data_IF_810071220610
#
_entry.id   IF_810071220610
#
_cell.length_a   1.000
_cell.length_b   1.000
_cell.length_c   1.000
_cell.angle_alpha   90.00
_cell.angle_beta   90.00
_cell.angle_gamma   90.00
#
_symmetry.space_group_name_H-M   'P 1'
#
loop_
_entity.id
_entity.type
_entity.pdbx_description
1 polymer ?
#
# COMPACT_ATOMS: atom_id res chain seq x y z
N UNK A 1 47.26 -33.57 16.18
CA UNK A 1 45.96 -33.60 15.75
C UNK A 1 44.71 -32.75 16.39
N UNK A 2 44.32 -31.17 15.71
CA UNK A 2 43.50 -30.47 15.87
C UNK A 2 42.56 -30.55 15.63
N UNK A 3 41.59 -30.81 16.77
CA UNK A 3 40.21 -31.07 16.76
C UNK A 3 39.33 -30.49 15.95
N UNK A 4 38.69 -31.19 14.54
CA UNK A 4 38.19 -30.57 13.68
C UNK A 4 37.40 -29.28 14.66
N UNK A 5 36.43 -29.62 15.47
CA UNK A 5 35.22 -28.83 16.29
C UNK A 5 36.33 -27.42 16.91
N UNK A 6 37.19 -28.00 17.31
CA UNK A 6 38.19 -26.26 18.23
C UNK A 6 38.27 -25.40 16.91
N UNK A 7 38.21 -26.17 15.22
CA UNK A 7 38.72 -24.88 14.53
C UNK A 7 37.83 -24.62 14.02
N UNK A 8 36.07 -24.85 13.68
CA UNK A 8 35.45 -24.25 13.86
C UNK A 8 35.12 -23.51 14.41
N UNK A 9 34.77 -23.91 15.87
CA UNK A 9 34.73 -22.95 17.04
C UNK A 9 35.47 -21.70 16.86
N UNK A 10 36.69 -21.70 16.67
CA UNK A 10 37.34 -20.63 16.54
C UNK A 10 36.98 -19.73 15.54
N UNK A 11 37.06 -20.19 13.96
CA UNK A 11 36.63 -19.53 13.07
C UNK A 11 35.20 -18.83 13.10
N UNK A 12 34.35 -19.68 13.72
CA UNK A 12 32.98 -19.21 14.97
C UNK A 12 33.38 -17.93 14.99
N UNK A 13 34.35 -17.67 15.56
CA UNK A 13 34.31 -16.63 16.97
C UNK A 13 35.11 -15.66 16.00
N UNK A 14 36.40 -15.42 15.39
CA UNK A 14 37.01 -14.46 14.32
C UNK A 14 36.14 -14.30 13.56
N UNK A 15 34.72 -14.86 13.11
CA UNK A 15 33.54 -14.27 12.10
C UNK A 15 32.61 -13.38 12.95
N UNK A 16 32.44 -13.45 14.31
CA UNK A 16 31.43 -12.55 14.89
C UNK A 16 32.79 -11.03 15.54
N UNK A 17 34.05 -11.33 16.12
CA UNK A 17 34.91 -10.29 16.36
C UNK A 17 35.32 -9.36 14.94
N UNK A 18 35.45 -9.92 13.49
CA UNK A 18 35.89 -9.28 12.61
C UNK A 18 34.94 -7.94 12.40
N UNK A 19 35.86 -6.74 12.56
CA UNK A 19 34.85 -5.31 12.46
C UNK A 19 34.23 -5.22 11.34
N UNK A 20 32.98 -5.28 11.11
CA UNK A 20 32.66 -5.02 9.67
C UNK A 20 32.85 -3.69 8.72
N UNK A 21 33.77 -3.97 8.09
CA UNK A 21 34.06 -2.51 6.93
C UNK A 21 33.18 -1.71 7.35
N UNK A 22 32.71 -0.69 7.65
CA UNK A 22 32.10 0.64 7.46
C UNK A 22 31.19 -0.11 5.73
N UNK A 23 30.23 0.32 5.55
CA UNK A 23 29.81 -0.35 3.98
C UNK A 23 29.61 1.91 3.74
N UNK A 24 30.63 1.81 2.63
CA UNK A 24 30.28 3.14 2.29
C UNK A 24 29.25 3.32 1.41
N UNK A 25 28.19 4.39 2.20
CA UNK A 25 26.91 4.49 1.64
C UNK A 25 26.64 4.81 -0.02
N UNK A 26 27.78 5.82 -0.08
CA UNK A 26 27.74 6.17 -1.63
C UNK A 26 28.26 4.99 -2.39
N UNK A 27 28.77 4.24 -1.87
CA UNK A 27 28.44 2.79 -3.22
C UNK A 27 27.59 1.69 -2.72
N UNK A 28 26.67 1.96 -2.04
CA UNK A 28 25.45 1.38 -1.66
C UNK A 28 24.43 2.28 -2.68
N UNK A 29 24.48 3.57 -2.10
CA UNK A 29 23.97 4.52 -3.47
C UNK A 29 24.24 4.36 -4.76
N UNK A 30 25.47 4.04 -5.29
CA UNK A 30 25.71 3.95 -6.52
C UNK A 30 25.41 2.87 -7.06
N UNK A 31 25.66 1.59 -6.88
CA UNK A 31 24.50 0.11 -6.83
C UNK A 31 23.36 0.14 -6.69
N UNK A 32 22.59 0.50 -5.91
CA UNK A 32 21.12 0.89 -6.26
C UNK A 32 20.44 1.99 -7.18
N UNK A 33 21.33 2.86 -7.78
CA UNK A 33 21.02 3.55 -8.46
C UNK A 33 21.50 2.84 -10.15
N UNK A 34 22.43 1.75 -10.44
CA UNK A 34 22.60 1.42 -11.12
C UNK A 34 21.81 -0.16 -11.28
N UNK A 35 21.39 -0.45 -10.83
CA UNK A 35 20.28 -1.88 -10.31
C UNK A 35 18.94 -1.24 -10.97
N UNK A 36 18.63 0.11 -10.62
CA UNK A 36 17.56 0.73 -10.91
C UNK A 36 17.12 0.88 -12.43
N UNK A 37 18.25 1.67 -12.76
CA UNK A 37 18.52 1.87 -14.21
C UNK A 37 18.54 0.16 -15.05
N UNK A 38 19.42 -0.55 -14.60
CA UNK A 38 19.20 -1.93 -15.44
C UNK A 38 17.41 -2.28 -15.57
N UNK A 39 16.79 -2.18 -14.45
CA UNK A 39 15.94 -2.77 -14.42
C UNK A 39 14.56 -1.96 -15.25
N UNK A 40 14.68 -0.25 -15.41
CA UNK A 40 13.76 0.72 -16.21
C UNK A 40 13.95 0.72 -17.42
N UNK A 41 15.36 0.23 -18.31
CA UNK A 41 15.58 -0.11 -19.09
C UNK A 41 14.81 -1.65 -20.05
N UNK A 42 14.95 -2.68 -18.90
CA UNK A 42 14.08 -3.82 -19.20
C UNK A 42 12.34 -3.56 -19.36
N UNK A 43 11.90 -2.41 -18.68
CA UNK A 43 10.50 -1.74 -18.85
C UNK A 43 10.33 -1.24 -20.60
N UNK A 44 11.13 -0.35 -21.42
CA UNK A 44 11.06 0.21 -22.00
C UNK A 44 11.27 -0.53 -23.35
N UNK A 45 11.80 -1.78 -23.32
CA UNK A 45 11.73 -3.17 -24.16
C UNK A 45 10.22 -3.76 -24.36
N UNK A 46 9.18 -3.64 -23.39
CA UNK A 46 8.49 -4.16 -23.59
C UNK A 46 7.42 -3.57 -24.17
N UNK A 47 7.19 -1.97 -24.20
CA UNK A 47 6.04 -1.30 -24.82
C UNK A 47 6.43 -0.28 -25.56
N UNK A 48 6.28 -1.37 -26.95
CA UNK A 48 5.99 -0.49 -28.65
C UNK A 48 5.16 -1.58 -29.51
N UNK A 49 3.95 -0.85 -29.36
CA UNK A 49 2.71 -0.77 -30.16
C UNK A 49 1.88 0.50 -30.48
N UNK A 50 1.92 1.10 -30.93
CA UNK A 50 0.69 2.55 -31.38
C UNK A 50 -0.71 2.35 -30.70
N UNK A 51 -1.06 3.83 -30.37
CA UNK A 51 -2.46 4.14 -31.52
C UNK A 51 -2.14 5.58 -31.48
N UNK A 52 -2.37 6.45 -32.49
CA UNK A 52 -2.24 7.84 -33.09
C UNK A 52 -3.70 7.71 -33.46
N UNK A 53 -4.93 8.65 -32.58
CA UNK A 53 -6.04 9.25 -33.18
C UNK A 53 -6.23 10.75 -32.87
N UNK A 54 -6.22 11.52 -33.60
CA UNK A 54 -6.27 13.10 -33.94
C UNK A 54 -7.85 13.73 -33.24
N UNK A 55 -7.64 15.11 -33.08
CA UNK A 55 -8.50 15.58 -33.09
C UNK A 55 -10.19 16.14 -32.75
N UNK A 56 -10.48 17.05 -32.26
CA UNK A 56 -10.82 18.82 -32.04
C UNK A 56 -11.70 19.31 -31.42
N UNK A 57 -11.34 20.30 -30.60
CA UNK A 57 -12.69 21.15 -30.55
C UNK A 57 -13.94 21.11 -30.23
N UNK A 58 -14.95 21.51 -29.23
CA UNK A 58 -14.90 23.27 -28.59
C UNK A 58 -15.78 23.39 -27.29
N UNK A 59 -15.36 24.45 -26.65
CA UNK A 59 -17.01 25.36 -25.88
C UNK A 59 -18.33 25.32 -25.79
N UNK A 60 -18.51 25.20 -24.62
CA UNK A 60 -19.12 26.87 -24.21
C UNK A 60 -20.05 25.99 -22.82
N UNK A 61 -19.85 27.33 -22.06
CA UNK A 61 -20.57 27.45 -20.35
C UNK A 61 -22.02 28.09 -20.84
N UNK A 62 -22.73 28.23 -20.09
CA UNK A 62 -23.93 29.00 -19.35
C UNK A 62 -23.13 28.72 -17.56
N UNK A 63 -23.20 30.60 -17.56
CA UNK A 63 -23.40 31.54 -16.24
C UNK A 63 -25.23 31.50 -15.70
N UNK A 64 -25.29 30.97 -14.78
CA UNK A 64 -26.62 31.71 -13.94
C UNK A 64 -26.39 31.94 -12.92
N UNK A 65 -26.24 33.54 -12.83
CA UNK A 65 -26.44 34.11 -11.40
C UNK A 65 -27.86 34.68 -10.62
N UNK A 66 -28.67 34.68 -9.75
CA UNK A 66 -29.80 35.45 -9.70
C UNK A 66 -29.69 35.26 -8.00
N UNK A 67 -29.47 36.66 -7.28
CA UNK A 67 -29.53 36.90 -5.92
C UNK A 67 -31.20 36.81 -5.70
N UNK A 68 -31.21 36.72 -3.91
CA UNK A 68 -32.24 37.15 -3.50
C UNK A 68 -32.37 36.93 -2.23
N UNK A 69 -31.79 37.38 -1.61
CA UNK A 69 -32.55 37.64 0.02
C UNK A 69 -33.56 38.95 0.54
N UNK A 70 -34.04 39.32 1.23
CA UNK A 70 -34.68 38.82 2.58
C UNK A 70 -35.43 38.90 3.41
N UNK A 71 -36.11 38.26 4.26
CA UNK A 71 -37.13 38.65 5.40
C UNK A 71 -38.67 38.00 5.36
N UNK A 72 -38.95 37.92 6.45
CA UNK A 72 -40.18 37.41 6.68
C UNK A 72 -40.12 36.68 8.04
N UNK A 73 -40.51 37.05 9.14
CA UNK A 73 -40.60 36.04 10.45
C UNK A 73 -42.09 36.58 10.64
N UNK A 74 -42.43 35.14 11.10
CA UNK A 74 -43.31 35.14 12.06
C UNK A 74 -43.89 33.76 12.67
N UNK A 75 -44.20 33.20 14.06
CA UNK A 75 -45.06 32.24 14.35
C UNK A 75 -44.70 30.63 14.23
N UNK A 76 -44.31 30.44 15.49
CA UNK A 76 -43.98 28.98 16.04
C UNK A 76 -45.92 28.96 16.78
N UNK A 77 -45.89 27.53 16.37
CA UNK A 77 -45.79 27.20 18.30
C UNK A 77 -45.47 25.04 17.98
N UNK A 78 -44.76 25.12 19.22
CA UNK A 78 -44.30 23.91 20.20
C UNK A 78 -44.44 22.39 19.38
N UNK A 79 -43.11 21.59 19.47
CA UNK A 79 -43.37 20.64 19.86
C UNK A 79 -41.64 20.49 20.12
N UNK A 80 -41.93 19.24 21.19
CA UNK A 80 -41.13 18.42 21.87
C UNK A 80 -39.64 18.17 21.65
N UNK A 81 -39.03 17.55 22.77
CA UNK A 81 -37.40 18.34 22.60
C UNK A 81 -36.60 16.80 21.84
N UNK A 82 -36.19 17.79 20.63
CA UNK A 82 -35.44 16.95 19.99
C UNK A 82 -33.88 16.41 20.29
N UNK A 83 -33.75 15.52 20.79
CA UNK A 83 -32.10 15.42 21.05
C UNK A 83 -31.24 15.99 20.06
N UNK A 84 -30.27 16.61 21.01
CA UNK A 84 -29.47 17.61 20.41
C UNK A 84 -28.33 16.67 19.43
N UNK A 85 -28.24 15.96 18.41
CA UNK A 85 -27.47 15.80 17.18
C UNK A 85 -26.13 16.86 17.48
N UNK A 86 -25.20 16.36 18.26
CA UNK A 86 -23.90 16.79 18.56
C UNK A 86 -23.39 16.82 16.77
N UNK A 87 -23.98 17.80 15.99
CA UNK A 87 -23.45 17.59 14.50
C UNK A 87 -21.87 17.39 14.36
N UNK A 88 -21.16 16.54 14.19
CA UNK A 88 -19.51 16.34 14.16
C UNK A 88 -19.47 17.34 13.02
N UNK A 89 -18.59 18.27 13.01
CA UNK A 89 -18.16 19.32 12.51
C UNK A 89 -17.20 18.14 10.95
N UNK A 90 -17.94 18.30 9.71
CA UNK A 90 -17.34 17.96 8.68
C UNK A 90 -16.03 18.22 8.61
N UNK A 91 -15.14 17.66 8.57
CA UNK A 91 -13.04 17.90 8.60
C UNK A 91 -13.14 19.09 7.08
N UNK A 92 -12.57 19.89 7.22
CA UNK A 92 -12.05 20.20 6.08
C UNK A 92 -11.65 20.00 4.86
N UNK A 93 -11.29 19.93 3.91
CA UNK A 93 -10.41 19.39 3.18
C UNK A 93 -9.14 20.17 3.88
N UNK A 94 -8.09 19.06 3.43
CA UNK A 94 -6.61 19.19 3.87
C UNK A 94 -5.83 19.74 2.28
N UNK A 95 -5.54 21.53 2.52
CA UNK A 95 -4.60 22.24 1.74
C UNK A 95 -3.06 21.56 0.92
N UNK A 96 -2.64 21.56 0.28
CA UNK A 96 -0.80 21.20 0.24
C UNK A 96 -0.13 22.32 1.29
N UNK A 97 -0.83 23.16 1.80
CA UNK A 97 0.16 23.94 3.21
C UNK A 97 -0.25 23.45 4.37
N UNK A 98 -1.22 22.72 4.66
CA UNK A 98 -1.07 21.95 5.98
C UNK A 98 -0.38 20.63 5.99
N UNK A 99 -0.24 20.40 4.84
CA UNK A 99 1.02 18.81 4.46
C UNK A 99 2.02 19.35 5.18
N UNK A 100 2.81 20.69 4.38
CA UNK A 100 4.12 21.17 4.31
C UNK A 100 4.40 21.26 5.86
N UNK A 101 3.06 22.17 6.74
CA UNK A 101 3.69 22.64 7.83
C UNK A 101 3.65 21.33 8.41
N UNK A 102 2.46 20.30 8.36
CA UNK A 102 2.83 18.75 9.08
C UNK A 102 4.18 17.76 8.66
N UNK A 103 4.74 18.21 7.64
CA UNK A 103 6.21 17.47 6.98
C UNK A 103 7.44 17.85 7.80
N UNK A 104 7.27 18.92 8.33
CA UNK A 104 7.92 20.27 8.84
C UNK A 104 7.88 20.20 10.47
N UNK A 105 7.03 19.52 10.87
CA UNK A 105 7.15 19.04 12.17
C UNK A 105 8.05 17.62 11.97
N UNK A 106 9.27 17.44 12.98
CA UNK A 106 10.12 16.65 13.29
C UNK A 106 9.48 15.45 13.32
N UNK A 107 10.50 13.92 12.91
CA UNK A 107 9.79 12.68 12.61
C UNK A 107 9.41 12.18 13.84
N UNK A 108 7.84 12.75 13.48
CA UNK A 108 6.63 11.44 14.50
C UNK A 108 6.30 11.25 13.12
N UNK A 109 5.75 9.76 13.54
CA UNK A 109 4.77 8.70 12.89
C UNK A 109 3.99 9.82 11.66
N UNK A 110 3.88 9.75 10.64
CA UNK A 110 2.95 10.42 9.36
C UNK A 110 1.82 10.08 10.28
N UNK A 111 1.09 11.56 10.42
CA UNK A 111 -0.23 12.09 10.71
C UNK A 111 -1.55 11.41 9.76
N UNK A 112 -1.78 10.28 10.37
CA UNK A 112 -2.93 10.18 9.34
C UNK A 112 -3.99 10.60 9.06
N UNK A 113 -4.57 10.76 8.33
CA UNK A 113 -5.76 11.49 8.35
C UNK A 113 -6.99 10.61 7.96
N UNK A 114 -8.42 11.03 8.61
CA UNK A 114 -9.62 10.37 8.65
C UNK A 114 -10.41 9.75 8.27
N UNK A 115 -9.80 9.96 6.88
CA UNK A 115 -9.59 9.16 5.87
C UNK A 115 -8.93 8.21 5.24
N UNK A 116 -7.71 7.94 5.74
CA UNK A 116 -6.63 7.17 5.50
C UNK A 116 -6.98 5.98 6.63
N UNK A 117 -6.91 6.88 7.65
CA UNK A 117 -7.73 5.66 8.55
C UNK A 117 -9.05 4.79 8.29
N UNK A 118 -9.87 5.22 7.78
CA UNK A 118 -11.27 4.66 7.40
C UNK A 118 -11.08 3.93 5.83
N UNK A 119 -10.11 3.87 5.21
CA UNK A 119 -9.59 3.50 3.76
C UNK A 119 -8.84 2.23 4.45
N UNK A 120 -7.74 2.37 5.29
CA UNK A 120 -7.08 1.45 6.00
C UNK A 120 -7.52 0.49 6.47
N UNK A 121 -8.83 0.44 7.64
CA UNK A 121 -9.57 -0.26 8.50
C UNK A 121 -10.16 -0.82 7.08
N UNK A 122 -10.84 -0.35 5.84
CA UNK A 122 -11.50 -1.19 4.75
C UNK A 122 -10.82 -1.87 4.15
N UNK A 123 -9.30 -1.97 3.96
CA UNK A 123 -8.44 -3.16 3.69
C UNK A 123 -8.11 -3.72 4.48
N UNK A 124 -8.02 -4.10 5.82
CA UNK A 124 -7.88 -4.74 6.87
C UNK A 124 -9.32 -5.68 7.31
N UNK A 125 -10.35 -5.50 6.79
CA UNK A 125 -11.68 -6.14 6.87
C UNK A 125 -11.74 -6.60 5.63
N UNK A 126 -11.24 -5.88 4.60
CA UNK A 126 -11.35 -6.78 3.17
C UNK A 126 -10.74 -7.86 3.12
N UNK A 127 -9.43 -7.90 3.94
CA UNK A 127 -8.29 -8.94 3.61
C UNK A 127 -8.64 -10.28 4.98
N UNK A 128 -9.01 -9.47 6.23
CA UNK A 128 -9.94 -10.75 6.96
C UNK A 128 -10.83 -11.40 6.52
N UNK A 129 -12.10 -10.77 5.43
CA UNK A 129 -13.12 -11.65 5.05
C UNK A 129 -12.84 -12.48 3.96
N UNK A 130 -11.63 -11.74 3.28
CA UNK A 130 -11.02 -12.81 1.84
C UNK A 130 -10.47 -13.86 2.22
N UNK A 131 -9.08 -13.42 2.87
CA UNK A 131 -7.67 -14.36 3.47
C UNK A 131 -8.15 -15.14 4.02
N UNK A 132 -8.98 -14.95 5.22
CA UNK A 132 -8.82 -15.93 6.42
C UNK A 132 -10.20 -15.80 6.91
N UNK A 133 -11.25 -16.29 6.68
CA UNK A 133 -12.81 -16.59 7.06
C UNK A 133 -12.96 -16.79 7.78
N UNK A 134 -12.10 -17.68 8.68
CA UNK A 134 -12.36 -18.50 9.57
C UNK A 134 -11.57 -17.42 10.52
N UNK A 135 -11.06 -16.78 10.72
CA UNK A 135 -10.19 -15.81 11.85
C UNK A 135 -9.54 -16.26 12.37
N UNK A 136 -8.85 -17.36 11.85
CA UNK A 136 -7.98 -18.04 12.52
C UNK A 136 -6.13 -17.91 12.84
N UNK A 137 -6.00 -16.83 11.58
CA UNK A 137 -4.44 -16.56 10.94
C UNK A 137 -4.22 -15.00 11.38
N UNK A 138 -5.46 -13.86 10.79
CA UNK A 138 -4.96 -12.53 11.45
C UNK A 138 -5.29 -12.53 13.32
N UNK A 139 -4.31 -11.77 13.46
CA UNK A 139 -4.28 -11.03 14.79
C UNK A 139 -5.71 -10.14 14.76
N UNK A 140 -6.40 -10.31 15.43
CA UNK A 140 -7.82 -8.97 15.37
C UNK A 140 -7.35 -8.13 16.46
N UNK A 141 -6.54 -7.64 17.19
CA UNK A 141 -5.74 -7.01 17.55
C UNK A 141 -5.34 -5.82 16.36
N UNK A 142 -4.70 -6.37 15.68
CA UNK A 142 -3.91 -5.70 14.64
C UNK A 142 -4.46 -5.26 13.57
N UNK A 143 -5.75 -6.24 13.33
CA UNK A 143 -6.64 -5.66 12.25
C UNK A 143 -7.34 -4.31 12.68
N UNK A 144 -7.41 -3.78 13.88
CA UNK A 144 -8.15 -2.38 14.76
C UNK A 144 -6.91 -1.50 14.91
N UNK A 145 -5.87 -1.95 15.37
CA UNK A 145 -4.62 -1.26 15.91
C UNK A 145 -3.85 -0.09 14.50
N UNK A 146 -4.17 -0.89 13.59
CA UNK A 146 -3.65 -0.47 12.00
C UNK A 146 -1.75 0.09 11.75
N UNK A 147 -1.16 -0.70 12.41
CA UNK A 147 0.70 -0.96 11.78
C UNK A 147 0.54 -0.91 10.83
N UNK A 148 2.08 -0.85 10.81
CA UNK A 148 2.89 -0.79 9.00
C UNK A 148 2.09 -0.05 7.70
N UNK A 149 1.89 1.16 8.06
CA UNK A 149 1.29 1.71 7.25
C UNK A 149 2.52 2.21 6.29
N UNK A 150 2.42 2.48 5.12
CA UNK A 150 2.68 2.75 3.37
C UNK A 150 1.94 3.96 3.52
N UNK A 151 2.59 5.38 2.94
CA UNK A 151 1.90 6.24 2.09
C UNK A 151 2.43 7.05 1.56
N UNK A 152 2.27 7.12 0.27
CA UNK A 152 2.46 8.55 -0.69
C UNK A 152 1.93 9.41 -1.02
N UNK A 153 2.37 10.51 -1.69
CA UNK A 153 0.90 11.88 -1.46
C UNK A 153 1.60 12.58 -2.53
N UNK A 154 0.83 13.64 -3.18
CA UNK A 154 0.95 13.95 -4.11
C UNK A 154 0.51 15.81 -4.08
N UNK A 155 0.77 16.67 -4.13
CA UNK A 155 0.39 17.54 -4.30
C UNK A 155 -0.23 18.20 -5.46
N UNK A 156 -1.01 18.52 -6.38
CA UNK A 156 -1.58 18.93 -7.23
C UNK A 156 -1.30 20.47 -7.52
N UNK A 157 -0.30 20.89 -8.33
CA UNK A 157 0.37 22.08 -8.19
C UNK A 157 -0.95 23.00 -9.40
N UNK A 158 -1.70 22.69 -9.92
CA UNK A 158 -2.85 23.79 -10.69
C UNK A 158 -4.02 23.91 -9.45
N UNK A 159 -4.32 22.87 -8.70
CA UNK A 159 -5.79 22.66 -7.92
C UNK A 159 -5.75 23.08 -6.82
N UNK A 160 -4.11 23.01 -6.22
CA UNK A 160 -3.59 22.71 -4.58
C UNK A 160 -3.96 22.27 -3.57
N UNK A 161 -4.95 20.56 -4.68
CA UNK A 161 -5.61 19.75 -3.25
C UNK A 161 -4.57 18.25 -3.79
N UNK A 162 -4.51 18.25 -2.09
CA UNK A 162 -3.88 16.61 -1.91
C UNK A 162 -4.55 15.72 -2.64
N UNK A 163 -3.27 14.36 -3.09
CA UNK A 163 -3.93 13.73 -3.54
C UNK A 163 -3.02 11.97 -3.35
N UNK A 164 -3.75 11.02 -1.84
CA UNK A 164 -3.27 10.16 -2.26
C UNK A 164 -2.34 9.34 -3.34
N UNK A 165 -1.66 9.02 -3.85
CA UNK A 165 -0.49 8.41 -4.30
C UNK A 165 -0.15 6.94 -4.47
N UNK A 166 -0.46 6.71 -3.37
CA UNK A 166 -0.11 5.27 -2.62
C UNK A 166 -0.49 5.01 -1.27
N UNK A 167 -1.08 3.90 -0.87
CA UNK A 167 -1.48 3.89 0.36
C UNK A 167 -1.54 1.80 0.72
N UNK A 168 -0.86 1.79 1.80
CA UNK A 168 -0.58 0.01 2.36
C UNK A 168 -0.72 0.29 3.64
N UNK A 169 -0.73 -1.07 3.85
CA UNK A 169 -0.49 -1.82 5.38
C UNK A 169 0.05 -2.92 5.40
N UNK A 170 0.47 -3.34 6.11
CA UNK A 170 1.30 -4.74 6.61
C UNK A 170 0.25 -5.54 7.66
N UNK A 171 -0.16 -6.95 7.79
CA UNK A 171 -0.77 -7.61 8.44
C UNK A 171 -0.06 -8.72 9.26
N UNK A 172 -0.03 -9.15 10.21
CA UNK A 172 0.70 -10.15 11.20
C UNK A 172 -0.27 -11.50 10.32
N UNK A 173 0.24 -12.52 10.34
CA UNK A 173 -0.28 -13.63 9.60
C UNK A 173 0.09 -15.11 10.44
N UNK A 174 -0.29 -15.30 11.78
CA UNK A 174 0.20 -16.56 12.04
C UNK A 174 -0.44 -17.69 11.88
N UNK A 175 0.63 -18.93 11.43
CA UNK A 175 0.14 -20.30 11.77
C UNK A 175 1.40 -20.98 12.57
N UNK A 176 1.03 -22.36 13.19
CA UNK A 176 1.60 -23.22 14.24
C UNK A 176 2.87 -22.34 14.64
N UNK A 177 2.66 -21.30 15.46
CA UNK A 177 3.49 -20.74 16.10
C UNK A 177 4.48 -19.93 15.71
N UNK A 178 4.44 -19.30 14.21
CA UNK A 178 5.45 -18.97 12.84
C UNK A 178 4.23 -17.80 13.11
N UNK A 179 5.26 -16.57 12.67
CA UNK A 179 4.63 -15.16 11.99
C UNK A 179 5.09 -15.15 10.33
N UNK A 180 4.38 -14.62 9.78
CA UNK A 180 3.95 -14.36 8.30
C UNK A 180 3.36 -12.82 8.60
N UNK A 181 3.59 -12.64 6.86
CA UNK A 181 2.59 -11.02 6.66
C UNK A 181 2.18 -10.86 5.62
N UNK A 182 0.96 -10.68 5.43
CA UNK A 182 0.32 -10.18 4.19
C UNK A 182 0.71 -8.15 3.97
N UNK A 183 0.76 -8.21 2.85
CA UNK A 183 0.90 -6.92 2.76
C UNK A 183 0.14 -6.48 1.74
N UNK A 184 -0.78 -5.16 1.98
CA UNK A 184 -1.37 -4.36 1.07
C UNK A 184 -1.13 -3.28 0.56
N UNK A 185 -1.07 -2.98 -1.01
CA UNK A 185 -0.99 -1.60 -1.44
C UNK A 185 -1.45 -1.48 -2.96
N UNK A 186 -2.12 -0.42 -2.36
CA UNK A 186 -3.15 0.41 -3.76
C UNK A 186 -2.42 2.13 -4.17
N UNK A 187 -2.12 1.93 -5.60
CA UNK A 187 -1.56 2.98 -5.90
C UNK A 187 -2.57 3.57 -7.25
N UNK A 188 -2.20 4.88 -6.98
CA UNK A 188 -3.03 5.40 -7.99
C UNK A 188 -2.37 5.50 -9.50
N UNK A 189 -3.09 5.52 -10.96
CA UNK A 189 -2.58 5.22 -11.83
C UNK A 189 -1.26 6.55 -12.68
N UNK A 190 -1.42 7.53 -11.83
CA UNK A 190 -0.24 8.72 -11.53
C UNK A 190 0.49 8.42 -11.06
N UNK A 191 1.07 7.33 -10.34
CA UNK A 191 2.74 7.05 -9.70
C UNK A 191 2.89 6.41 -10.59
N UNK A 192 3.83 6.78 -11.17
CA UNK A 192 5.20 6.29 -12.32
C UNK A 192 5.83 5.31 -12.29
N UNK A 193 6.21 4.87 -10.51
CA UNK A 193 6.66 3.95 -9.60
C UNK A 193 6.57 2.45 -9.71
N UNK A 194 4.80 2.16 -9.26
CA UNK A 194 3.93 1.43 -9.20
C UNK A 194 4.07 0.74 -8.20
N UNK A 195 3.38 -0.35 -7.34
CA UNK A 195 3.53 -0.85 -6.37
C UNK A 195 4.63 -1.58 -6.01
N UNK A 196 5.27 -0.91 -4.33
CA UNK A 196 6.66 -1.80 -4.10
C UNK A 196 6.93 -3.06 -4.47
N UNK A 197 5.90 -3.80 -5.00
CA UNK A 197 5.73 -5.75 -4.76
C UNK A 197 6.36 -5.28 -6.07
N UNK A 198 6.58 -4.87 -7.18
CA UNK A 198 6.46 -5.36 -8.56
C UNK A 198 8.40 -4.61 -8.65
N UNK A 199 9.07 -3.91 -7.33
CA UNK A 199 10.38 -4.18 -7.41
C UNK A 199 11.24 -5.01 -6.09
N UNK A 200 10.52 -5.30 -5.08
CA UNK A 200 10.97 -6.20 -4.03
C UNK A 200 11.18 -7.58 -4.95
N UNK A 201 9.90 -7.67 -5.60
CA UNK A 201 10.49 -9.34 -6.31
C UNK A 201 10.73 -9.68 -7.68
N UNK A 202 11.36 -10.41 -8.25
CA UNK A 202 11.98 -10.72 -9.87
C UNK A 202 10.76 -11.66 -10.42
N UNK A 203 10.88 -12.31 -11.59
CA UNK A 203 10.01 -13.58 -12.15
C UNK A 203 8.29 -13.31 -12.64
N UNK A 204 7.72 -12.24 -12.63
CA UNK A 204 6.92 -11.84 -12.42
C UNK A 204 5.73 -12.35 -14.22
N UNK A 205 4.69 -12.88 -14.13
CA UNK A 205 4.20 -13.65 -15.45
C UNK A 205 2.75 -13.08 -15.26
N UNK A 206 1.97 -13.19 -16.16
CA UNK A 206 0.66 -12.87 -16.77
C UNK A 206 -0.13 -14.06 -15.94
N UNK A 207 -0.95 -13.25 -15.73
CA UNK A 207 -2.14 -14.91 -14.86
C UNK A 207 -3.05 -14.79 -15.87
N UNK A 208 -2.81 -16.23 -16.28
CA UNK A 208 -3.48 -16.69 -17.17
C UNK A 208 -5.12 -17.52 -17.36
N UNK A 209 -5.53 -17.39 -15.95
CA UNK A 209 -6.35 -18.05 -15.20
C UNK A 209 -7.74 -16.85 -15.15
N UNK A 210 -9.10 -17.44 -14.84
CA UNK A 210 -10.18 -16.51 -14.70
C UNK A 210 -10.13 -15.21 -13.51
N UNK A 211 -10.27 -14.00 -13.90
CA UNK A 211 -9.72 -13.30 -13.41
C UNK A 211 -11.09 -12.81 -12.14
N UNK A 212 -10.70 -12.54 -11.42
CA UNK A 212 -11.92 -12.14 -10.39
C UNK A 212 -12.49 -10.48 -10.99
N UNK A 213 -13.91 -10.07 -10.32
CA UNK A 213 -14.84 -8.98 -10.82
C UNK A 213 -13.91 -7.92 -10.72
N UNK A 214 -13.54 -6.67 -10.68
CA UNK A 214 -12.89 -5.70 -10.78
C UNK A 214 -11.63 -5.53 -11.01
N UNK A 215 -11.27 -7.01 -11.61
CA UNK A 215 -9.50 -7.37 -12.20
C UNK A 215 -10.09 -6.82 -14.26
N UNK A 216 -8.34 -5.96 -14.50
CA UNK A 216 -8.86 -6.01 -15.97
C UNK A 216 -7.40 -6.86 -16.63
N UNK A 217 -6.36 -6.49 -15.61
CA UNK A 217 -5.19 -7.49 -15.63
C UNK A 217 -4.16 -8.05 -14.61
N UNK A 218 -3.37 -9.24 -14.56
CA UNK A 218 -3.27 -9.09 -13.36
C UNK A 218 -1.91 -10.14 -13.22
N UNK A 219 -0.71 -9.80 -12.81
CA UNK A 219 0.87 -10.74 -12.68
C UNK A 219 0.83 -10.90 -11.53
N UNK A 220 1.43 -12.14 -11.62
CA UNK A 220 1.80 -13.23 -10.25
C UNK A 220 3.27 -13.16 -10.21
N UNK A 221 3.68 -13.30 -9.12
CA UNK A 221 4.99 -14.30 -8.92
C UNK A 221 4.84 -15.20 -7.56
N UNK A 222 6.05 -16.16 -6.90
CA UNK A 222 6.52 -17.17 -6.16
C UNK A 222 7.50 -16.40 -5.98
N UNK A 223 8.12 -16.18 -4.76
CA UNK A 223 9.61 -16.02 -3.93
C UNK A 223 9.82 -17.11 -2.93
N UNK A 224 11.12 -17.86 -2.87
CA UNK A 224 11.60 -18.53 -2.06
C UNK A 224 12.11 -18.09 -0.82
N UNK A 225 12.52 -16.93 -1.07
CA UNK A 225 13.64 -15.74 -0.30
C UNK A 225 12.67 -15.07 0.96
N UNK A 226 13.67 -14.88 2.26
CA UNK A 226 13.09 -14.67 3.06
C UNK A 226 11.44 -15.01 3.69
N UNK A 227 11.98 -16.84 3.52
CA UNK A 227 11.08 -17.62 3.71
C UNK A 227 9.46 -17.96 2.84
N UNK A 228 10.23 -17.34 1.51
CA UNK A 228 8.93 -17.80 0.50
C UNK A 228 7.83 -16.83 0.75
N UNK A 229 6.74 -17.54 -0.57
CA UNK A 229 5.86 -16.49 -0.38
C UNK A 229 4.98 -15.99 -2.25
N UNK A 230 3.83 -15.37 -2.26
CA UNK A 230 3.09 -15.07 -3.77
C UNK A 230 2.86 -13.58 -3.39
N UNK A 231 3.21 -13.01 -4.41
CA UNK A 231 2.88 -11.91 -4.73
C UNK A 231 1.85 -11.74 -5.38
N UNK A 232 1.28 -10.67 -5.94
CA UNK A 232 -0.16 -10.55 -6.85
C UNK A 232 -0.19 -8.81 -7.27
N UNK A 233 0.13 -8.67 -8.60
CA UNK A 233 -0.61 -7.12 -8.96
C UNK A 233 -1.52 -6.84 -10.09
N UNK A 234 -2.60 -6.50 -9.45
CA UNK A 234 -3.87 -6.48 -9.86
C UNK A 234 -4.07 -4.88 -10.70
N UNK A 235 -3.83 -4.92 -12.10
CA UNK A 235 -4.47 -3.44 -12.42
C UNK A 235 -5.57 -3.72 -12.69
N UNK A 236 -6.88 -2.58 -12.11
CA UNK A 236 -8.08 -2.47 -11.74
C UNK A 236 -8.89 -2.04 -12.84
N UNK A 237 -10.34 -2.09 -13.19
CA UNK A 237 -10.96 -1.62 -14.31
C UNK A 237 -11.07 0.21 -13.99
N UNK A 238 -11.26 0.25 -12.70
CA UNK A 238 -11.36 1.77 -12.06
C UNK A 238 -10.10 2.23 -12.29
N UNK A 239 -8.59 1.94 -13.08
CA UNK A 239 -7.62 2.29 -12.92
C UNK A 239 -6.83 2.52 -12.00
N UNK A 240 -7.20 1.93 -11.02
CA UNK A 240 -6.02 1.45 -9.78
C UNK A 240 -5.32 0.36 -9.61
N UNK A 241 -4.17 0.45 -9.38
CA UNK A 241 -3.21 -0.73 -9.15
C UNK A 241 -3.25 -1.22 -7.54
N UNK A 242 -3.54 -3.00 -7.66
CA UNK A 242 -3.10 -3.55 -6.49
C UNK A 242 -2.52 -3.95 -6.39
N UNK A 243 -1.50 -4.08 -5.54
CA UNK A 243 -0.68 -5.35 -4.70
C UNK A 243 -1.27 -5.44 -3.75
N UNK A 244 -0.90 -7.34 -3.76
CA UNK A 244 -1.10 -7.88 -2.47
C UNK A 244 -0.15 -8.78 -2.32
N UNK A 245 1.13 -9.09 -1.36
CA UNK A 245 2.04 -9.93 -0.76
C UNK A 245 1.20 -10.95 0.18
N UNK A 246 1.72 -12.10 0.00
CA UNK A 246 1.67 -13.12 1.44
C UNK A 246 3.35 -13.51 1.19
N UNK A 247 3.52 -13.66 2.59
CA UNK A 247 5.34 -13.72 2.75
C UNK A 247 5.50 -14.56 4.22
N UNK A 248 6.11 -15.93 4.12
CA UNK A 248 6.32 -16.87 5.31
C UNK A 248 6.95 -16.15 6.06
N UNK A 249 7.53 -14.93 6.65
CA UNK A 249 8.17 -14.32 7.46
C UNK A 249 7.91 -12.65 7.23
N UNK A 250 7.72 -12.04 8.29
CA UNK A 250 7.28 -10.87 8.97
C UNK A 250 8.90 -9.59 9.30
N UNK A 251 8.74 -9.77 7.32
CA UNK A 251 10.00 -9.12 6.94
C UNK A 251 11.62 -8.83 8.06
N UNK A 252 11.66 -7.55 7.76
CA UNK A 252 13.04 -6.98 8.51
C UNK A 252 12.66 -7.16 10.22
N UNK A 253 11.76 -7.72 10.77
CA UNK A 253 11.30 -7.26 12.22
C UNK A 253 11.42 -9.43 12.71
N UNK A 254 11.50 -10.11 11.86
CA UNK A 254 11.62 -11.54 12.75
C UNK A 254 13.08 -12.01 12.15
N UNK A 255 13.16 -12.25 13.65
CA UNK A 255 14.96 -12.40 14.22
C UNK A 255 14.83 -13.66 13.47
N UNK A 256 16.53 -13.79 13.26
CA UNK A 256 17.22 -14.43 12.55
C UNK A 256 17.00 -16.23 12.48
N UNK A 257 16.84 -17.12 12.23
CA UNK A 257 16.02 -18.71 12.33
C UNK A 257 14.88 -18.47 12.97
N UNK A 258 14.07 -17.56 12.89
CA UNK A 258 12.39 -17.56 13.24
C UNK A 258 11.59 -18.50 12.01
N UNK A 259 11.40 -19.62 12.53
CA UNK A 259 10.58 -20.61 11.79
C UNK A 259 9.21 -19.74 10.95
N UNK A 260 9.17 -20.02 9.49
CA UNK A 260 8.42 -19.49 8.34
C UNK A 260 7.06 -20.22 8.29
N UNK A 261 6.04 -19.33 7.97
CA UNK A 261 4.70 -19.79 7.91
C UNK A 261 4.83 -20.64 6.57
N UNK A 262 4.16 -21.87 6.74
CA UNK A 262 4.25 -22.54 5.82
C UNK A 262 2.77 -22.44 4.59
N UNK A 263 1.78 -22.33 5.35
CA UNK A 263 0.37 -21.89 4.49
C UNK A 263 0.53 -20.78 4.61
N UNK A 264 0.19 -20.18 3.30
CA UNK A 264 -0.07 -18.57 3.38
C UNK A 264 -1.22 -18.62 2.60
N UNK A 265 -1.66 -17.61 1.98
CA UNK A 265 -2.94 -17.44 1.67
C UNK A 265 -2.78 -17.95 -0.21
N UNK A 266 -3.86 -18.72 -0.91
CA UNK A 266 -3.53 -19.01 -2.10
C UNK A 266 -3.33 -17.94 -3.01
N UNK A 267 -2.92 -18.01 -4.27
CA UNK A 267 -2.70 -16.87 -5.26
C UNK A 267 -4.34 -16.17 -5.66
N UNK A 268 -5.12 -17.04 -5.83
CA UNK A 268 -6.57 -17.20 -6.29
C UNK A 268 -7.35 -15.95 -4.95
N UNK A 269 -7.34 -16.37 -4.10
CA UNK A 269 -7.41 -15.37 -2.81
C UNK A 269 -6.56 -14.07 -2.73
N UNK A 270 -5.60 -14.06 -2.88
CA UNK A 270 -4.58 -12.90 -3.10
C UNK A 270 -5.51 -11.79 -4.07
N UNK A 271 -5.59 -12.69 -5.58
CA UNK A 271 -6.48 -11.52 -6.68
C UNK A 271 -7.30 -11.31 -6.23
N UNK A 272 -8.24 -12.11 -5.49
CA UNK A 272 -9.58 -11.73 -5.39
C UNK A 272 -9.47 -10.28 -3.64
N UNK A 273 -9.09 -10.58 -3.34
CA UNK A 273 -8.85 -9.27 -2.33
C UNK A 273 -8.07 -8.13 -3.31
N UNK A 274 -7.30 -8.21 -4.56
CA UNK A 274 -6.58 -7.11 -5.08
C UNK A 274 -7.44 -6.65 -5.79
N UNK A 275 -8.46 -7.46 -6.18
CA UNK A 275 -9.30 -7.20 -7.23
C UNK A 275 -10.70 -6.03 -6.48
N UNK A 276 -10.56 -6.47 -5.18
CA UNK A 276 -11.87 -5.92 -4.55
C UNK A 276 -12.14 -4.17 -4.37
N UNK A 277 -13.17 -3.83 -4.47
CA UNK A 277 -13.74 -2.66 -4.44
C UNK A 277 -13.97 -1.89 -3.21
N UNK A 278 -13.48 -2.46 -2.04
CA UNK A 278 -12.81 -1.88 -0.99
C UNK A 278 -11.23 -1.58 -0.80
N UNK A 279 -10.88 -1.24 -1.70
CA UNK A 279 -9.42 -1.17 -1.66
C UNK A 279 -9.23 0.14 -2.54
N UNK A 280 -9.51 1.13 -1.63
CA UNK A 280 -9.50 2.94 -2.43
C UNK A 280 -8.78 3.41 -2.12
N UNK A 281 -8.18 4.28 -2.75
CA UNK A 281 -7.37 5.53 -2.49
C UNK A 281 -8.21 7.05 -1.76
N UNK A 282 -8.07 7.31 -0.68
CA UNK A 282 -8.82 8.61 -0.10
C UNK A 282 -8.68 9.65 -1.01
N UNK A 283 -9.86 10.25 -1.15
CA UNK A 283 -9.85 11.48 -1.52
C UNK A 283 -9.79 12.73 -1.20
N UNK A 284 -8.23 13.62 -0.93
CA UNK A 284 -8.40 15.29 -0.73
C UNK A 284 -9.56 15.74 -0.21
#
# INVERSE_FOLDING_TARGET
>A
MIDHDQLTARLHDLGQRAPLPAADPDLDLRRGRAARRRRLARRVAGTATAFVVVGVAATQLPVFEVSGEPGGSALAPASEPSATQRQTPTPAPMTCGDLAAMARQTPAQPTQTPAQKAALAAYRQAAAAILDPSGQHFDHAEIRQGNGIQSKTWCDPVTDEYRAMALGTKIGWREGGALGVVQIEVVSPQDEEGPQALFLHDGWTAYDGELPEGAARARVTSFSESGGGHAVVVDRIDGLVVAVEASGVFGNNAAPGAAAVTRLPAVERLLTLAASSRLTLPQG
#
